data_IF_918233925353
#
_entry.id   IF_918233925353
#
_cell.length_a   1.000
_cell.length_b   1.000
_cell.length_c   1.000
_cell.angle_alpha   90.00
_cell.angle_beta   90.00
_cell.angle_gamma   90.00
#
_symmetry.space_group_name_H-M   'P 1'
#
loop_
_entity.id
_entity.type
_entity.pdbx_description
1 polymer ?
#
# COMPACT_ATOMS: atom_id res chain seq x y z
N UNK A 1 26.95 -29.25 -8.73
CA UNK A 1 25.85 -29.61 -8.31
C UNK A 1 25.80 -28.40 -7.54
N UNK A 2 25.28 -27.15 -8.37
CA UNK A 2 25.14 -25.80 -7.49
C UNK A 2 23.93 -25.95 -6.96
N UNK A 3 24.25 -25.61 -5.68
CA UNK A 3 23.05 -25.05 -4.34
C UNK A 3 22.63 -24.50 -4.67
N UNK A 4 21.24 -24.11 -4.88
CA UNK A 4 20.25 -23.37 -5.40
C UNK A 4 19.70 -22.83 -3.48
N UNK A 5 20.55 -21.87 -2.80
CA UNK A 5 19.71 -21.31 -1.87
C UNK A 5 18.54 -21.06 -1.92
N UNK A 6 17.40 -21.57 -1.41
CA UNK A 6 16.50 -20.83 -1.23
C UNK A 6 16.56 -19.62 -0.27
N UNK A 7 16.53 -18.41 -1.00
CA UNK A 7 16.05 -17.21 -0.31
C UNK A 7 15.01 -17.22 0.94
N UNK A 8 15.75 -17.26 2.24
CA UNK A 8 14.56 -17.68 3.29
C UNK A 8 13.86 -16.33 3.37
N UNK A 9 12.82 -16.08 3.55
CA UNK A 9 11.97 -15.66 4.52
C UNK A 9 12.36 -15.47 5.94
N UNK A 10 12.36 -14.35 6.84
CA UNK A 10 12.94 -13.98 7.77
C UNK A 10 11.66 -13.20 8.52
N UNK A 11 11.29 -13.81 9.61
CA UNK A 11 10.16 -13.02 10.35
C UNK A 11 10.78 -11.53 11.32
N UNK A 12 10.36 -10.69 11.08
CA UNK A 12 10.99 -9.40 11.79
C UNK A 12 10.80 -9.78 13.07
N UNK A 13 11.20 -8.66 14.31
CA UNK A 13 10.97 -8.59 15.56
C UNK A 13 10.23 -6.89 15.59
N UNK A 14 9.08 -6.69 16.75
CA UNK A 14 8.49 -5.50 17.09
C UNK A 14 9.78 -4.31 16.87
N UNK A 15 11.16 -4.62 17.12
CA UNK A 15 11.75 -3.14 16.90
C UNK A 15 12.80 -3.05 15.60
N UNK A 16 12.34 -3.70 14.76
CA UNK A 16 12.13 -3.37 12.60
C UNK A 16 11.05 -2.37 12.50
N UNK A 17 9.97 -2.70 12.88
CA UNK A 17 9.11 -1.65 12.78
C UNK A 17 8.94 -0.05 13.13
N UNK A 18 9.50 0.16 13.87
CA UNK A 18 9.82 1.60 14.10
C UNK A 18 11.07 2.24 13.14
N UNK A 19 12.11 1.11 13.02
CA UNK A 19 12.82 1.54 11.95
C UNK A 19 12.19 1.91 10.20
N UNK A 20 11.70 0.72 10.40
CA UNK A 20 10.94 0.57 8.83
C UNK A 20 9.83 2.06 8.37
N UNK A 21 9.14 2.33 9.58
CA UNK A 21 8.21 3.53 9.79
C UNK A 21 9.17 4.56 9.76
N UNK A 22 10.05 4.85 10.51
CA UNK A 22 11.01 6.51 9.96
C UNK A 22 11.70 5.80 8.83
N UNK A 23 12.03 4.94 8.04
CA UNK A 23 12.28 4.52 6.95
C UNK A 23 11.32 5.24 5.56
N UNK A 24 9.45 4.89 6.08
CA UNK A 24 9.13 5.13 5.43
C UNK A 24 8.70 7.03 5.35
N UNK A 25 9.30 7.56 6.63
CA UNK A 25 8.69 9.42 6.65
C UNK A 25 9.75 9.72 6.17
N UNK A 26 10.86 9.39 5.93
CA UNK A 26 12.28 10.08 4.77
C UNK A 26 11.76 9.68 3.70
N UNK A 27 11.21 8.78 3.30
CA UNK A 27 10.61 8.68 1.60
C UNK A 27 9.65 8.84 1.40
N UNK A 28 8.81 9.48 1.18
CA UNK A 28 7.40 9.95 0.73
C UNK A 28 7.58 10.46 0.12
N UNK A 29 6.74 10.81 -0.96
CA UNK A 29 5.56 10.20 -1.21
C UNK A 29 5.21 8.84 -1.49
N UNK A 30 6.62 7.89 -1.93
CA UNK A 30 6.05 6.78 -2.62
C UNK A 30 5.79 5.65 -1.48
N UNK A 31 6.28 6.07 -0.27
CA UNK A 31 6.04 5.03 0.85
C UNK A 31 4.55 5.42 1.51
N UNK A 32 3.65 6.68 1.01
CA UNK A 32 2.95 6.64 1.69
C UNK A 32 1.56 5.82 2.17
N UNK A 33 1.55 5.30 1.31
CA UNK A 33 0.22 4.00 1.62
C UNK A 33 0.58 2.87 2.64
N UNK A 34 2.01 2.75 2.62
CA UNK A 34 2.66 1.73 3.92
C UNK A 34 2.54 2.31 4.93
N UNK A 35 3.14 3.99 5.14
CA UNK A 35 3.46 4.62 5.59
C UNK A 35 1.46 5.15 6.88
N UNK A 36 0.70 5.27 6.26
CA UNK A 36 -0.57 5.44 6.76
C UNK A 36 -0.49 3.95 7.02
N UNK A 37 -0.59 2.88 6.57
CA UNK A 37 -1.43 1.47 7.38
C UNK A 37 -0.59 1.80 8.80
N UNK A 38 0.92 1.86 9.17
CA UNK A 38 1.67 1.36 9.58
C UNK A 38 1.16 2.42 10.39
N UNK A 39 0.77 3.77 10.31
CA UNK A 39 0.13 4.92 11.24
C UNK A 39 -1.09 4.42 12.33
N UNK A 40 -1.78 4.26 11.23
CA UNK A 40 -3.29 4.26 11.52
C UNK A 40 -3.65 2.58 12.24
N UNK A 41 -3.35 1.77 11.64
CA UNK A 41 -3.70 0.29 11.76
C UNK A 41 -3.30 0.02 13.54
N UNK A 42 -2.40 0.52 14.16
CA UNK A 42 -2.50 0.28 15.61
C UNK A 42 -4.14 0.77 16.30
N UNK A 43 -4.34 2.21 15.66
CA UNK A 43 -5.53 2.42 16.41
C UNK A 43 -6.84 2.19 15.77
N UNK A 44 -7.21 1.94 14.38
CA UNK A 44 -8.25 1.88 13.92
C UNK A 44 -8.60 0.11 13.78
N UNK A 45 -7.47 -0.76 14.28
CA UNK A 45 -7.59 -1.56 13.26
C UNK A 45 -6.96 -2.23 14.01
N UNK A 46 -6.58 -2.32 15.24
CA UNK A 46 -5.43 -3.27 16.60
C UNK A 46 -5.61 -4.46 16.46
N UNK A 47 -6.53 -5.20 16.19
CA UNK A 47 -6.50 -6.86 15.73
C UNK A 47 -6.36 -7.37 15.04
N UNK A 48 -6.50 -6.34 13.83
CA UNK A 48 -5.72 -6.88 12.49
C UNK A 48 -4.16 -6.33 12.53
N UNK A 49 -3.76 -5.04 13.06
CA UNK A 49 -2.34 -5.02 13.16
C UNK A 49 -1.35 -6.02 14.08
N UNK A 50 -2.01 -6.46 15.30
CA UNK A 50 -1.22 -7.33 16.02
C UNK A 50 -1.34 -8.90 15.35
N UNK A 51 -2.33 -9.05 14.93
CA UNK A 51 -1.76 -10.33 13.52
C UNK A 51 -1.58 -10.42 12.54
N UNK A 52 -0.81 -9.40 12.12
CA UNK A 52 0.03 -8.91 11.21
C UNK A 52 1.91 -10.02 11.37
N UNK A 53 2.13 -10.08 10.25
CA UNK A 53 3.37 -11.07 10.19
C UNK A 53 4.13 -10.52 9.15
N UNK A 54 5.05 -9.65 9.57
CA UNK A 54 6.41 -9.14 8.53
C UNK A 54 7.62 -9.96 8.29
N UNK A 55 7.56 -10.33 6.94
CA UNK A 55 8.87 -11.09 6.75
C UNK A 55 9.44 -10.18 5.77
N UNK A 56 10.90 -10.26 5.73
CA UNK A 56 11.69 -9.87 4.93
C UNK A 56 12.66 -10.45 4.40
N UNK A 57 13.29 -10.27 3.43
CA UNK A 57 14.23 -11.10 2.52
C UNK A 57 15.79 -10.64 3.52
N UNK A 58 16.08 -10.26 4.39
CA UNK A 58 17.23 -10.59 5.12
C UNK A 58 17.00 -10.38 6.51
N UNK A 59 17.98 -10.91 7.08
CA UNK A 59 17.85 -10.94 8.88
C UNK A 59 18.11 -9.47 9.54
N UNK A 60 19.18 -8.76 8.29
CA UNK A 60 19.32 -7.62 9.09
C UNK A 60 19.20 -6.28 7.59
N UNK A 61 17.74 -6.28 7.74
CA UNK A 61 17.50 -5.24 6.48
C UNK A 61 18.68 -3.71 6.05
N UNK A 62 18.99 -3.39 7.55
CA UNK A 62 19.38 -2.16 7.66
C UNK A 62 20.54 -1.80 7.30
N UNK A 63 21.34 -2.62 7.43
CA UNK A 63 22.70 -2.87 6.83
C UNK A 63 22.88 -2.78 5.23
N UNK A 64 21.80 -3.36 4.69
CA UNK A 64 21.98 -3.84 3.19
C UNK A 64 21.21 -2.82 2.92
N UNK A 65 20.18 -1.95 3.20
CA UNK A 65 19.78 -0.61 2.66
C UNK A 65 20.85 0.50 3.00
N UNK A 66 21.82 0.39 3.82
CA UNK A 66 22.86 1.31 4.04
C UNK A 66 23.91 1.17 3.03
N UNK A 67 24.43 -0.05 2.55
CA UNK A 67 24.77 -0.33 2.00
C UNK A 67 24.51 -0.18 -0.20
N UNK A 68 22.89 0.50 0.01
CA UNK A 68 21.99 0.45 -1.57
C UNK A 68 21.80 -0.86 -2.05
N UNK A 69 21.48 -2.01 -0.91
CA UNK A 69 21.33 -2.66 -1.52
C UNK A 69 19.77 -3.28 -1.35
N UNK A 70 19.19 -3.97 -2.40
CA UNK A 70 17.60 -3.82 -2.26
C UNK A 70 16.91 -4.98 -1.50
N UNK A 71 16.45 -4.44 -0.67
CA UNK A 71 15.47 -5.54 0.71
C UNK A 71 14.10 -5.56 0.31
N UNK A 72 13.00 -6.61 0.38
CA UNK A 72 12.06 -6.89 0.00
C UNK A 72 10.91 -6.90 1.91
N UNK A 73 10.27 -6.18 1.71
CA UNK A 73 9.41 -6.50 3.06
C UNK A 73 8.12 -7.47 2.45
N UNK A 74 7.15 -8.25 2.91
CA UNK A 74 6.37 -8.94 2.65
C UNK A 74 5.44 -8.91 4.12
N UNK A 75 4.68 -8.26 4.15
CA UNK A 75 3.37 -8.32 5.29
C UNK A 75 2.37 -8.90 4.88
N UNK A 76 1.75 -9.90 6.12
CA UNK A 76 0.91 -10.90 5.48
C UNK A 76 -0.62 -10.28 6.83
N UNK A 77 -1.50 -10.21 6.27
CA UNK A 77 -2.67 -9.81 7.27
C UNK A 77 -3.68 -10.82 6.84
N UNK A 78 -4.05 -12.18 7.35
CA UNK A 78 -5.21 -12.83 7.35
C UNK A 78 -5.40 -13.15 5.78
N UNK A 79 -5.88 -12.81 5.01
CA UNK A 79 -6.32 -13.34 3.53
C UNK A 79 -5.71 -11.96 2.62
N UNK A 80 -4.39 -11.35 3.14
CA UNK A 80 -3.79 -10.61 2.62
C UNK A 80 -2.40 -9.97 2.65
N UNK A 81 -2.03 -9.90 1.33
CA UNK A 81 -0.24 -9.41 1.58
C UNK A 81 -0.10 -7.43 1.33
N UNK A 82 0.77 -7.07 1.88
CA UNK A 82 1.53 -6.24 1.34
C UNK A 82 2.70 -6.28 1.11
N UNK A 83 3.56 -5.76 -0.22
CA UNK A 83 4.92 -5.34 -0.37
C UNK A 83 5.38 -4.44 -0.73
N UNK A 84 6.70 -4.41 -0.02
CA UNK A 84 7.16 -3.23 0.20
C UNK A 84 8.91 -3.45 -0.51
N UNK A 85 9.53 -2.88 -1.33
CA UNK A 85 10.52 -2.87 -1.86
C UNK A 85 11.58 -1.76 -1.49
N UNK A 86 12.61 -1.67 -1.11
CA UNK A 86 13.51 -0.43 -0.52
C UNK A 86 13.62 0.39 -1.60
N UNK A 87 14.01 -0.54 -3.16
CA UNK A 87 14.42 0.34 -4.23
C UNK A 87 13.38 1.64 -5.07
N UNK A 88 11.52 0.90 -4.33
CA UNK A 88 11.06 1.68 -5.06
C UNK A 88 10.72 3.59 -4.66
N UNK A 89 11.12 3.64 -3.43
CA UNK A 89 11.23 5.31 -3.48
C UNK A 89 12.27 5.56 -4.73
N UNK A 90 13.13 5.49 -4.87
CA UNK A 90 13.96 6.04 -5.72
C UNK A 90 13.65 5.51 -7.05
N UNK A 91 13.14 4.36 -7.78
CA UNK A 91 12.76 4.01 -8.72
C UNK A 91 11.34 5.12 -9.56
N UNK A 92 10.51 5.60 -8.58
CA UNK A 92 9.70 6.19 -8.78
C UNK A 92 9.67 7.81 -8.87
N UNK A 93 10.73 7.68 -8.74
CA UNK A 93 11.51 9.71 -9.20
C UNK A 93 12.00 9.30 -10.37
N UNK A 94 12.71 8.04 -10.91
CA UNK A 94 13.15 8.03 -12.14
C UNK A 94 12.39 7.92 -13.56
N UNK A 95 12.95 8.64 -14.30
CA UNK A 95 12.26 9.05 -15.88
C UNK A 95 12.00 7.14 -16.16
N UNK A 96 10.73 7.18 -16.68
CA UNK A 96 10.06 5.80 -17.34
C UNK A 96 9.95 6.26 -18.49
N UNK A 97 9.78 4.71 -19.73
CA UNK A 97 9.89 4.65 -20.88
C UNK A 97 8.66 5.33 -21.24
N UNK A 98 8.10 5.69 -22.84
CA UNK A 98 6.99 5.74 -22.89
C UNK A 98 5.89 4.57 -23.08
N UNK A 99 6.21 3.67 -23.06
CA UNK A 99 5.97 1.99 -23.26
C UNK A 99 5.57 1.86 -22.20
N UNK A 100 6.02 1.87 -21.08
CA UNK A 100 5.93 2.23 -19.49
C UNK A 100 4.73 2.99 -19.18
N UNK A 101 4.70 4.07 -19.55
CA UNK A 101 3.27 4.93 -19.63
C UNK A 101 2.23 4.28 -20.41
N UNK A 102 2.45 4.10 -21.44
CA UNK A 102 1.40 3.34 -22.08
C UNK A 102 1.26 1.75 -22.08
N UNK A 103 1.91 1.36 -21.28
CA UNK A 103 1.77 -0.25 -20.19
C UNK A 103 0.64 -0.30 -18.74
N UNK A 104 0.91 0.83 -18.10
CA UNK A 104 0.28 1.63 -16.92
C UNK A 104 -1.21 2.22 -17.34
N UNK A 105 -1.15 2.46 -18.67
CA UNK A 105 -2.80 3.34 -18.76
C UNK A 105 -3.59 1.90 -19.63
N UNK A 106 -2.77 1.04 -20.35
CA UNK A 106 -3.60 -0.42 -21.22
C UNK A 106 -2.40 -1.36 -21.09
N UNK A 107 -2.99 -2.15 -19.87
CA UNK A 107 -1.80 -3.18 -19.43
C UNK A 107 -2.58 -4.82 -20.91
N UNK A 108 -3.46 -4.48 -21.49
CA UNK A 108 -3.26 -5.68 -22.76
C UNK A 108 -2.51 -5.35 -23.74
N UNK A 109 -1.28 -3.81 -23.68
CA UNK A 109 -0.36 -4.22 -24.33
C UNK A 109 0.35 -4.98 -23.23
N UNK A 110 1.57 -5.63 -24.33
CA UNK A 110 2.39 -6.22 -23.60
C UNK A 110 3.79 -5.11 -23.52
N UNK A 111 4.43 -5.47 -22.21
CA UNK A 111 5.52 -4.49 -21.66
C UNK A 111 6.84 -5.28 -22.61
N UNK A 112 7.00 -5.14 -23.74
CA UNK A 112 8.00 -6.01 -24.33
C UNK A 112 9.76 -5.03 -24.13
N UNK A 113 9.48 -4.09 -23.51
CA UNK A 113 10.50 -3.62 -23.21
C UNK A 113 11.35 -2.60 -21.67
N UNK A 114 12.00 -1.93 -21.90
CA UNK A 114 12.68 -1.67 -20.57
C UNK A 114 11.39 -0.40 -20.05
N UNK A 115 11.49 -0.50 -18.85
CA UNK A 115 10.38 0.65 -17.51
C UNK A 115 11.15 1.99 -17.98
N UNK A 116 12.41 1.69 -17.41
CA UNK A 116 13.19 3.23 -16.96
C UNK A 116 14.06 3.43 -18.32
N UNK A 117 14.50 4.40 -18.46
CA UNK A 117 15.20 5.30 -19.73
C UNK A 117 16.68 4.96 -19.28
N UNK A 118 17.22 4.82 -18.59
CA UNK A 118 18.87 4.80 -18.22
C UNK A 118 19.01 3.60 -17.33
N UNK A 119 19.92 2.94 -18.10
CA UNK A 119 20.78 1.45 -18.09
C UNK A 119 20.31 1.05 -16.46
N UNK A 120 21.15 1.95 -15.77
CA UNK A 120 21.13 1.75 -14.04
C UNK A 120 20.18 1.52 -13.67
N UNK A 121 19.24 2.52 -13.52
CA UNK A 121 17.77 2.06 -13.00
C UNK A 121 16.87 1.15 -13.61
N UNK A 122 17.11 0.73 -14.91
CA UNK A 122 16.56 -0.29 -15.32
C UNK A 122 17.46 -2.34 -14.90
N UNK A 123 18.36 -1.70 -14.48
CA UNK A 123 19.19 -2.80 -13.82
C UNK A 123 19.02 -2.91 -12.65
N UNK A 124 18.52 -2.01 -11.63
CA UNK A 124 18.46 -2.01 -10.35
C UNK A 124 16.78 -2.59 -10.43
N UNK A 125 16.14 -2.17 -11.05
CA UNK A 125 14.54 -2.75 -11.57
C UNK A 125 14.40 -4.02 -11.66
N UNK A 126 15.42 -4.66 -12.32
CA UNK A 126 15.26 -5.97 -12.96
C UNK A 126 16.24 -7.21 -11.54
N UNK A 127 16.94 -6.14 -10.88
CA UNK A 127 17.66 -7.21 -9.61
C UNK A 127 16.31 -7.63 -8.47
N UNK A 128 15.56 -5.74 -8.27
CA UNK A 128 14.45 -5.70 -7.22
C UNK A 128 13.35 -6.67 -7.92
N UNK A 129 12.78 -7.16 -9.05
CA UNK A 129 11.86 -7.63 -9.58
C UNK A 129 12.24 -9.25 -9.65
N UNK A 130 13.60 -9.12 -9.48
CA UNK A 130 13.89 -10.74 -9.51
C UNK A 130 13.99 -11.52 -8.21
N UNK A 131 14.59 -10.23 -7.40
CA UNK A 131 14.35 -10.98 -5.75
C UNK A 131 12.77 -11.42 -5.40
N UNK A 132 12.02 -9.74 -5.57
CA UNK A 132 10.52 -9.92 -5.36
C UNK A 132 10.14 -11.31 -5.80
N UNK A 133 9.84 -11.33 -7.02
CA UNK A 133 9.17 -12.75 -8.02
C UNK A 133 9.84 -13.92 -6.74
N UNK A 134 11.10 -14.37 -6.65
CA UNK A 134 11.40 -15.11 -5.92
C UNK A 134 11.02 -15.07 -4.35
N UNK A 135 10.75 -14.19 -4.01
CA UNK A 135 10.14 -14.25 -2.44
C UNK A 135 8.48 -14.45 -2.36
N UNK A 136 7.75 -14.15 -3.20
CA UNK A 136 6.74 -14.13 -3.90
C UNK A 136 6.19 -15.48 -4.07
N UNK A 137 7.04 -16.20 -4.94
CA UNK A 137 7.09 -17.77 -5.21
C UNK A 137 6.61 -18.47 -4.11
N UNK A 138 8.01 -18.43 -3.26
CA UNK A 138 8.11 -19.02 -2.34
C UNK A 138 7.16 -18.45 -0.96
N UNK A 139 6.71 -17.55 -0.96
CA UNK A 139 5.53 -17.30 0.04
C UNK A 139 4.29 -17.63 -0.32
N UNK A 140 3.84 -18.11 -1.86
CA UNK A 140 2.79 -18.20 -2.22
C UNK A 140 2.69 -19.72 -2.63
N UNK A 141 3.63 -21.05 -2.38
CA UNK A 141 3.42 -22.45 -2.28
C UNK A 141 1.98 -22.76 -1.69
N UNK A 142 2.03 -22.15 -0.51
CA UNK A 142 1.39 -22.91 0.51
C UNK A 142 -0.04 -22.07 0.71
N UNK A 143 0.09 -21.05 -0.17
CA UNK A 143 -1.75 -20.23 -0.04
C UNK A 143 -2.20 -20.34 -1.32
N UNK A 144 -3.87 -19.97 -0.99
CA UNK A 144 -4.74 -20.84 -1.65
C UNK A 144 -5.24 -19.74 -2.59
N UNK A 145 -5.70 -18.63 -1.52
CA UNK A 145 -5.94 -17.04 -2.05
C UNK A 145 -5.38 -16.03 -1.46
N UNK A 146 -4.55 -15.15 -2.07
CA UNK A 146 -4.28 -13.67 -1.59
C UNK A 146 -4.59 -12.42 -1.77
N UNK A 147 -5.13 -11.59 -1.49
CA UNK A 147 -5.32 -10.48 -2.21
C UNK A 147 -4.06 -9.39 -1.47
N UNK A 148 -3.22 -8.71 -2.83
CA UNK A 148 -2.24 -7.94 -2.71
C UNK A 148 -3.00 -6.58 -2.34
N UNK A 149 -2.47 -6.02 -1.64
CA UNK A 149 -2.89 -4.59 -0.82
C UNK A 149 -1.37 -3.58 -1.06
N UNK A 150 -2.06 -1.98 -1.60
CA UNK A 150 -0.97 -1.26 -1.42
C UNK A 150 0.43 -1.56 -2.25
N UNK A 151 0.51 -2.00 -3.22
CA UNK A 151 1.65 -2.40 -3.86
C UNK A 151 1.83 -1.15 -5.14
N UNK A 152 2.74 -0.34 -5.49
CA UNK A 152 3.36 0.46 -6.62
C UNK A 152 3.00 -0.47 -7.72
N UNK A 153 2.80 0.62 -8.53
CA UNK A 153 2.22 0.39 -9.68
C UNK A 153 3.58 -0.49 -10.46
N UNK A 154 4.71 -0.08 -10.81
CA UNK A 154 6.11 -0.26 -10.98
C UNK A 154 6.46 -1.46 -10.62
N UNK A 155 5.78 -2.81 -10.10
CA UNK A 155 5.79 -3.88 -9.54
C UNK A 155 4.53 -5.06 -10.20
N UNK A 156 3.36 -3.48 -11.33
CA UNK A 156 2.13 -4.54 -11.63
C UNK A 156 2.07 -5.23 -12.84
N UNK A 157 3.75 -5.43 -13.42
CA UNK A 157 3.82 -6.40 -14.48
C UNK A 157 4.45 -7.38 -13.88
N UNK A 158 5.24 -7.77 -12.45
CA UNK A 158 5.30 -9.00 -12.02
C UNK A 158 3.98 -9.36 -11.62
N UNK A 159 3.30 -8.51 -10.79
CA UNK A 159 2.15 -9.04 -10.13
C UNK A 159 1.11 -9.86 -11.20
N UNK A 160 0.72 -9.46 -12.37
CA UNK A 160 -0.32 -9.86 -13.38
C UNK A 160 0.81 -11.00 -13.58
N UNK A 161 2.06 -10.91 -14.23
CA UNK A 161 2.32 -12.14 -14.97
C UNK A 161 2.86 -13.10 -13.65
N UNK A 162 2.49 -12.81 -12.22
CA UNK A 162 3.09 -14.36 -11.25
C UNK A 162 0.97 -14.56 -11.20
N UNK A 163 0.70 -13.67 -11.23
CA UNK A 163 -1.06 -13.84 -10.24
C UNK A 163 -2.01 -13.95 -11.54
N UNK A 164 -1.95 -13.77 -12.72
CA UNK A 164 -2.87 -13.95 -13.84
C UNK A 164 -4.01 -12.23 -13.14
N UNK A 165 -3.51 -11.29 -12.62
CA UNK A 165 -4.59 -10.11 -12.17
C UNK A 165 -5.46 -9.92 -13.06
N UNK A 166 -6.47 -9.64 -13.78
CA UNK A 166 -7.29 -8.65 -14.32
C UNK A 166 -6.85 -7.67 -14.01
N UNK A 167 -6.95 -6.71 -14.94
CA UNK A 167 -6.84 -5.29 -15.47
C UNK A 167 -7.96 -4.52 -15.16
N UNK A 168 -8.10 -3.72 -13.91
CA UNK A 168 -9.74 -2.91 -14.11
C UNK A 168 -9.97 -1.75 -14.32
N UNK A 169 -8.60 -1.29 -15.28
CA UNK A 169 -8.61 0.28 -15.83
C UNK A 169 -7.39 1.03 -14.88
N UNK A 170 -7.22 2.75 -15.35
CA UNK A 170 -6.08 3.31 -14.46
C UNK A 170 -6.75 3.63 -13.39
N UNK A 171 -6.40 3.31 -11.81
CA UNK A 171 -6.71 3.91 -10.78
C UNK A 171 -5.76 5.28 -10.69
N UNK A 172 -5.49 6.46 -11.10
CA UNK A 172 -4.46 7.18 -10.90
C UNK A 172 -4.34 7.98 -9.44
N UNK A 173 -3.77 7.60 -8.45
CA UNK A 173 -3.21 7.93 -7.11
C UNK A 173 -2.96 9.55 -7.01
N UNK A 174 -3.95 10.27 -6.49
CA UNK A 174 -2.91 11.88 -5.86
C UNK A 174 -2.22 11.50 -4.38
N UNK A 175 -0.94 11.70 -4.16
CA UNK A 175 -0.80 11.39 -2.54
C UNK A 175 -0.32 12.96 -2.53
N UNK A 176 -0.80 13.35 -1.34
CA UNK A 176 -0.58 14.42 -0.27
C UNK A 176 0.60 14.14 0.60
N UNK A 177 1.77 14.32 0.81
CA UNK A 177 2.62 14.27 1.70
C UNK A 177 2.33 14.32 3.20
N UNK A 178 2.51 13.75 4.32
CA UNK A 178 2.22 13.95 5.43
C UNK A 178 2.44 15.46 6.50
N UNK A 179 3.80 15.42 5.83
CA UNK A 179 4.17 16.86 6.07
C UNK A 179 3.52 18.20 5.52
N UNK A 180 2.63 18.15 4.82
CA UNK A 180 1.72 18.86 4.27
C UNK A 180 0.31 19.17 5.03
N UNK A 181 -0.09 20.05 5.89
CA UNK A 181 -1.41 20.16 6.20
C UNK A 181 -2.06 20.59 5.71
N UNK A 182 -3.02 19.90 5.38
CA UNK A 182 -4.28 20.99 4.29
C UNK A 182 -4.67 22.57 5.25
N UNK A 183 -4.49 23.39 4.30
CA UNK A 183 -5.28 24.41 4.77
C UNK A 183 -6.42 24.25 5.72
N UNK A 184 -6.39 25.39 6.62
CA UNK A 184 -7.85 25.52 7.31
C UNK A 184 -9.07 25.81 6.60
N UNK A 185 -9.63 25.30 6.74
CA UNK A 185 -11.25 25.35 6.24
C UNK A 185 -12.41 25.16 7.27
N UNK A 186 -12.92 26.61 6.98
CA UNK A 186 -14.25 26.58 8.06
C UNK A 186 -15.58 26.27 7.38
N UNK A 187 -16.45 25.54 7.99
CA UNK A 187 -17.66 25.51 7.78
C UNK A 187 -18.35 26.70 7.73
N UNK A 188 -19.67 26.64 6.70
CA UNK A 188 -20.47 27.71 6.57
C UNK A 188 -21.14 28.00 8.24
N UNK A 189 -22.15 28.80 8.02
CA UNK A 189 -23.29 28.59 9.09
C UNK A 189 -24.07 27.52 9.15
N UNK A 190 -24.23 26.99 10.28
CA UNK A 190 -25.92 25.92 10.45
C UNK A 190 -24.94 24.61 10.20
N UNK A 191 -23.58 24.88 9.84
CA UNK A 191 -23.00 22.87 9.89
C UNK A 191 -22.10 22.72 10.70
N UNK A 192 -21.93 21.74 11.26
CA UNK A 192 -21.03 21.74 12.45
C UNK A 192 -20.20 20.13 12.21
N UNK A 193 -18.96 19.82 12.23
CA UNK A 193 -18.06 18.84 12.26
C UNK A 193 -18.13 18.00 13.45
N UNK A 194 -19.12 16.52 13.40
CA UNK A 194 -18.50 15.80 14.47
C UNK A 194 -17.98 14.23 14.36
N UNK A 195 -17.28 13.00 15.08
CA UNK A 195 -17.14 12.21 15.12
C UNK A 195 -17.98 11.59 14.43
N UNK A 196 -17.68 10.45 13.54
CA UNK A 196 -19.11 9.54 12.65
C UNK A 196 -19.07 8.80 14.35
N UNK A 197 -19.95 7.85 14.18
CA UNK A 197 -21.28 6.72 14.76
C UNK A 197 -21.50 5.60 14.26
N UNK A 198 -21.67 4.77 14.92
CA UNK A 198 -22.25 3.35 14.42
C UNK A 198 -23.47 3.78 13.61
N UNK A 199 -24.51 4.52 14.55
CA UNK A 199 -25.56 5.28 13.79
C UNK A 199 -26.03 5.72 12.60
N UNK A 200 -24.68 6.09 12.17
CA UNK A 200 -24.41 7.19 10.89
C UNK A 200 -24.13 5.77 9.57
N UNK A 201 -23.70 4.93 10.20
CA UNK A 201 -23.58 3.78 8.85
C UNK A 201 -24.25 3.32 7.86
N UNK A 202 -25.76 3.23 8.29
CA UNK A 202 -26.67 2.82 7.29
C UNK A 202 -27.06 3.96 6.34
N UNK A 203 -26.97 5.26 6.52
CA UNK A 203 -27.12 5.98 5.55
C UNK A 203 -25.55 6.30 4.47
N UNK A 204 -24.47 6.28 5.11
CA UNK A 204 -23.10 6.07 4.59
C UNK A 204 -23.49 5.15 3.86
N UNK A 205 -23.69 3.53 3.94
CA UNK A 205 -23.97 2.55 2.85
C UNK A 205 -25.07 2.98 1.65
N UNK A 206 -26.03 3.57 2.25
CA UNK A 206 -27.49 3.91 1.02
C UNK A 206 -26.87 5.12 0.24
N UNK A 207 -26.10 6.22 0.44
CA UNK A 207 -25.95 7.09 -0.13
C UNK A 207 -24.13 6.64 -1.19
N UNK A 208 -23.51 5.84 -0.64
CA UNK A 208 -22.02 5.15 -1.21
C UNK A 208 -22.45 4.55 -2.49
N UNK A 209 -22.03 5.38 -3.69
CA UNK A 209 -21.86 4.19 -5.18
C UNK A 209 -21.67 2.67 -5.04
N UNK A 210 -20.44 2.30 -3.74
CA UNK A 210 -19.82 0.87 -4.10
C UNK A 210 -20.85 0.64 -2.77
N UNK A 211 -21.30 -0.72 -2.60
CA UNK A 211 -22.03 -1.25 -1.80
C UNK A 211 -21.40 -2.20 -0.98
N UNK A 212 -20.67 -1.25 0.41
CA UNK A 212 -20.09 -2.24 1.13
C UNK A 212 -20.73 -2.74 2.35
N UNK A 213 -20.15 -3.89 3.07
CA UNK A 213 -21.01 -4.46 3.95
C UNK A 213 -21.48 -3.75 4.93
N UNK A 214 -21.78 -3.62 6.34
CA UNK A 214 -22.13 -2.80 7.44
C UNK A 214 -20.94 -2.75 8.08
N UNK A 215 -20.66 -4.22 8.50
CA UNK A 215 -18.78 -4.65 9.13
C UNK A 215 -17.76 -3.46 8.85
N UNK A 216 -17.74 -3.67 7.34
CA UNK A 216 -16.76 -2.93 6.69
C UNK A 216 -16.51 -1.21 7.10
N UNK A 217 -18.10 -0.75 6.89
CA UNK A 217 -17.66 0.72 6.94
C UNK A 217 -18.11 1.07 9.01
N UNK A 218 -18.51 0.24 9.37
CA UNK A 218 -18.44 0.12 11.07
C UNK A 218 -17.01 0.46 11.59
N UNK A 219 -15.88 -0.48 11.31
CA UNK A 219 -14.76 -0.74 10.97
C UNK A 219 -14.36 0.65 10.94
N UNK A 220 -14.16 1.27 9.55
CA UNK A 220 -14.07 2.35 8.97
C UNK A 220 -14.56 3.87 9.81
N UNK A 221 -15.19 3.49 10.83
CA UNK A 221 -16.19 4.72 11.74
C UNK A 221 -14.92 5.27 12.43
N UNK A 222 -13.97 4.46 12.26
CA UNK A 222 -13.56 4.87 14.26
C UNK A 222 -12.35 6.21 14.32
N UNK A 223 -12.17 6.51 12.75
CA UNK A 223 -11.30 7.84 12.62
C UNK A 223 -12.04 8.78 11.81
N UNK A 224 -13.15 8.37 11.52
CA UNK A 224 -14.17 9.23 10.15
C UNK A 224 -14.72 10.55 11.19
N UNK A 225 -15.24 11.49 10.23
CA UNK A 225 -16.52 12.97 10.36
C UNK A 225 -17.27 12.44 9.81
N UNK A 226 -17.90 13.46 10.06
CA UNK A 226 -19.26 13.44 9.71
C UNK A 226 -19.37 15.24 9.78
N UNK A 227 -19.81 16.13 8.59
CA UNK A 227 -20.86 16.89 8.48
C UNK A 227 -21.92 17.17 9.04
N UNK A 228 -22.60 17.29 9.85
CA UNK A 228 -23.92 18.00 10.39
C UNK A 228 -24.55 18.85 9.91
N UNK A 229 -26.05 19.42 9.72
CA UNK A 229 -26.81 20.29 10.16
C UNK A 229 -27.25 20.87 11.62
N UNK A 230 -27.70 21.65 11.63
CA UNK A 230 -28.37 22.31 12.90
C UNK A 230 -29.15 21.26 13.42
N UNK A 231 -30.08 20.37 12.80
CA UNK A 231 -31.21 19.51 13.66
C UNK A 231 -30.54 17.82 13.56
N UNK A 232 -29.31 18.28 13.42
CA UNK A 232 -28.37 17.01 13.54
C UNK A 232 -28.09 16.18 12.03
N UNK A 233 -28.43 16.44 11.16
CA UNK A 233 -28.99 15.40 9.90
C UNK A 233 -27.41 15.16 9.51
N UNK A 234 -26.98 14.00 9.40
CA UNK A 234 -25.71 13.81 8.41
C UNK A 234 -25.58 14.51 7.14
N UNK A 235 -24.83 15.15 6.39
CA UNK A 235 -24.91 15.74 4.95
C UNK A 235 -23.71 15.74 4.41
N UNK A 236 -22.79 15.02 5.05
CA UNK A 236 -21.73 14.85 4.00
C UNK A 236 -20.75 13.81 5.41
N UNK A 237 -19.42 12.69 4.90
CA UNK A 237 -18.40 12.18 5.75
C UNK A 237 -17.15 12.14 5.13
N UNK A 238 -16.42 12.26 5.92
CA UNK A 238 -14.89 11.49 5.55
C UNK A 238 -14.79 10.28 5.98
N UNK A 239 -14.63 9.28 5.29
CA UNK A 239 -14.14 7.95 6.23
C UNK A 239 -13.00 7.57 6.50
N UNK A 240 -11.70 6.85 6.84
CA UNK A 240 -10.78 6.31 7.06
C UNK A 240 -11.13 5.00 6.56
N UNK A 241 -10.57 4.76 5.58
CA UNK A 241 -10.37 3.46 4.52
C UNK A 241 -10.01 2.41 5.30
N UNK A 242 -10.81 1.23 5.51
CA UNK A 242 -9.59 -0.06 6.30
C UNK A 242 -8.10 -0.34 5.39
N UNK A 243 -8.41 0.12 4.20
CA UNK A 243 -7.76 -0.90 3.47
C UNK A 243 -6.50 0.25 2.89
N UNK A 244 -6.47 1.36 3.44
CA UNK A 244 -5.36 2.83 3.77
C UNK A 244 -4.09 2.14 5.00
#
# INVERSE_FOLDING_TARGET
MTMIKQQSLYQLENTDLKLLTAYCIQNQPSTSSLLGWLLNSPQSCPNEFSNAIFYCSAPNPWALIAQNQTVVWLIEIKDRIRIFVSSEPFLDQCPTTDLAVKYCEDPETSLQGPMFIAADHQALYKESENLLEQLLKTFMENKKEILVHGCSVIWSPLLRRLFKIPYNGPCKRFVNPASKYPLPCSLRNGYSIAKAEKKHAPLIIEYNKIKFEMQYVIEGLEMSTVITTQDNTPVAWAMSHRDL
#
